data_IF_893666258557
#
_entry.id   IF_893666258557
#
_cell.length_a   1.000
_cell.length_b   1.000
_cell.length_c   1.000
_cell.angle_alpha   90.00
_cell.angle_beta   90.00
_cell.angle_gamma   90.00
#
_symmetry.space_group_name_H-M   'P 1'
#
loop_
_entity.id
_entity.type
_entity.pdbx_description
1 polymer ?
#
# COMPACT_ATOMS: atom_id res chain seq x y z
N UNK A 1 8.03 -0.48 -3.63
CA UNK A 1 8.01 -1.79 -4.83
C UNK A 1 7.38 -1.07 -5.88
N UNK A 2 8.29 -1.18 -7.23
CA UNK A 2 8.85 -0.08 -8.56
C UNK A 2 8.73 1.24 -8.14
N UNK A 3 9.22 1.88 -7.09
CA UNK A 3 9.16 3.25 -6.98
C UNK A 3 7.75 3.97 -5.81
N UNK A 4 6.37 3.05 -6.17
CA UNK A 4 5.37 3.22 -6.07
C UNK A 4 4.89 2.86 -4.16
N UNK A 5 3.49 3.42 -3.88
CA UNK A 5 3.26 3.16 -2.37
C UNK A 5 2.17 1.76 -2.55
N UNK A 6 2.10 0.99 -2.22
CA UNK A 6 1.15 -0.20 -2.31
C UNK A 6 0.85 -0.76 -1.31
N UNK A 7 -0.44 -0.99 -1.20
CA UNK A 7 -0.91 -2.25 0.06
C UNK A 7 -1.57 -3.71 -0.61
N UNK A 8 -1.02 -4.47 -0.02
CA UNK A 8 -1.38 -5.79 0.02
C UNK A 8 -2.79 -6.11 0.46
N UNK A 9 -3.63 -6.46 -0.56
CA UNK A 9 -4.92 -6.14 -0.64
C UNK A 9 -5.00 -7.83 -0.20
N UNK A 10 -4.49 -8.86 -0.95
CA UNK A 10 -4.59 -10.06 -0.85
C UNK A 10 -3.11 -11.17 -0.73
N UNK A 11 -3.08 -12.00 -0.08
CA UNK A 11 -1.76 -12.75 -0.08
C UNK A 11 -1.96 -14.46 0.08
N UNK A 12 -1.58 -15.12 -0.87
CA UNK A 12 -2.01 -16.52 -1.17
C UNK A 12 -0.45 -17.17 -1.11
N UNK A 13 -0.51 -18.09 -0.26
CA UNK A 13 0.84 -18.87 0.04
C UNK A 13 0.38 -20.20 -0.94
N UNK A 14 1.93 -20.11 -2.22
CA UNK A 14 1.74 -21.04 -3.10
C UNK A 14 2.76 -22.22 -2.84
N UNK A 15 2.74 -23.66 -2.80
CA UNK A 15 3.39 -24.70 -2.74
C UNK A 15 3.29 -25.24 -3.70
N UNK A 16 4.44 -25.43 -5.10
CA UNK A 16 4.19 -25.85 -6.03
C UNK A 16 4.60 -27.41 -6.05
N UNK A 17 3.87 -28.49 -6.53
CA UNK A 17 4.64 -30.18 -6.24
C UNK A 17 6.03 -29.64 -7.13
N UNK A 18 6.60 -28.67 -7.96
CA UNK A 18 7.88 -28.80 -8.69
C UNK A 18 8.26 -27.62 -8.46
N UNK A 19 9.37 -26.94 -8.39
CA UNK A 19 9.37 -25.57 -7.96
C UNK A 19 10.12 -25.12 -6.10
N UNK A 20 9.91 -23.89 -6.24
CA UNK A 20 9.98 -23.18 -5.01
C UNK A 20 8.54 -22.93 -4.57
N UNK A 21 8.20 -22.41 -3.07
CA UNK A 21 7.07 -21.96 -2.49
C UNK A 21 6.96 -19.91 -3.13
N UNK A 22 5.78 -20.05 -3.36
CA UNK A 22 6.02 -18.15 -3.41
C UNK A 22 5.18 -18.05 -2.94
N UNK A 23 4.57 -16.55 -2.66
CA UNK A 23 3.53 -16.00 -2.02
C UNK A 23 2.60 -15.16 -3.56
N UNK A 24 1.61 -15.49 -3.66
CA UNK A 24 1.04 -14.88 -4.78
C UNK A 24 0.36 -13.59 -3.98
N UNK A 25 0.33 -12.04 -4.35
CA UNK A 25 0.57 -11.41 -3.69
C UNK A 25 -0.72 -10.09 -4.63
N UNK A 26 -1.69 -9.89 -4.28
CA UNK A 26 -2.63 -8.81 -4.87
C UNK A 26 -2.01 -7.33 -4.64
N UNK A 27 -1.32 -6.20 -5.69
CA UNK A 27 -1.10 -4.82 -4.52
C UNK A 27 -2.44 -4.03 -5.20
N UNK A 28 -2.35 -3.10 -5.04
CA UNK A 28 -3.24 -1.65 -4.87
C UNK A 28 -2.25 -0.52 -4.59
N UNK A 29 -2.29 0.15 -5.33
CA UNK A 29 -1.20 1.64 -5.66
C UNK A 29 -2.25 2.61 -4.82
N UNK A 30 -1.71 2.98 -3.33
CA UNK A 30 -2.61 3.81 -2.84
C UNK A 30 -2.64 5.51 -3.88
N UNK A 31 -1.40 5.62 -4.35
CA UNK A 31 -1.33 7.17 -5.23
C UNK A 31 -2.02 7.50 -6.41
N UNK A 32 -2.34 6.15 -7.60
CA UNK A 32 -2.84 6.24 -8.63
C UNK A 32 -3.87 5.29 -8.85
N UNK A 33 -4.29 4.16 -7.43
CA UNK A 33 -5.46 2.98 -8.06
C UNK A 33 -4.78 1.70 -8.53
N UNK A 34 -4.04 1.79 -9.41
CA UNK A 34 -3.57 0.71 -10.14
C UNK A 34 -3.55 -0.72 -9.39
N UNK A 35 -3.62 -1.36 -9.56
CA UNK A 35 -4.00 -2.70 -9.44
C UNK A 35 -2.31 -3.70 -10.23
N UNK A 36 -1.63 -4.61 -9.08
CA UNK A 36 -0.57 -5.49 -9.99
C UNK A 36 -1.02 -7.04 -9.11
N UNK A 37 -0.52 -7.79 -9.51
CA UNK A 37 0.15 -9.26 -9.16
C UNK A 37 0.95 -9.75 -9.57
N UNK A 38 2.00 -9.42 -8.15
CA UNK A 38 3.19 -9.81 -7.83
C UNK A 38 3.50 -11.29 -7.01
N UNK A 39 4.77 -11.76 -7.49
CA UNK A 39 5.19 -13.19 -7.18
C UNK A 39 6.57 -13.11 -5.88
N UNK A 40 6.67 -13.08 -4.92
CA UNK A 40 7.38 -12.88 -3.91
C UNK A 40 8.12 -14.51 -3.20
N UNK A 41 9.14 -14.68 -3.50
CA UNK A 41 9.73 -16.15 -3.39
C UNK A 41 10.02 -15.70 -1.68
N UNK A 42 10.14 -16.84 -1.03
CA UNK A 42 10.24 -16.97 0.36
C UNK A 42 11.17 -16.09 1.13
N UNK A 43 12.26 -15.86 0.48
CA UNK A 43 13.48 -14.89 0.14
C UNK A 43 13.79 -13.46 0.32
N UNK A 44 12.94 -12.92 -0.42
CA UNK A 44 12.09 -12.11 -0.56
C UNK A 44 12.22 -10.50 0.52
N UNK A 45 12.74 -10.13 0.41
CA UNK A 45 12.64 -8.78 1.71
C UNK A 45 11.84 -7.38 0.86
N UNK A 46 10.44 -7.50 1.80
CA UNK A 46 10.19 -5.71 0.91
C UNK A 46 10.10 -5.19 1.66
N UNK A 47 10.15 -3.92 1.53
CA UNK A 47 10.33 -2.39 2.31
C UNK A 47 8.83 -2.42 2.73
N UNK A 48 8.52 -2.79 4.45
CA UNK A 48 7.38 -2.20 5.26
C UNK A 48 7.61 -0.31 5.12
N UNK A 49 6.31 0.35 4.92
CA UNK A 49 6.09 1.25 5.77
C UNK A 49 5.05 1.68 6.67
N UNK A 50 4.78 1.89 7.71
CA UNK A 50 3.86 2.54 8.35
C UNK A 50 3.03 3.86 7.73
N UNK A 51 1.71 3.53 7.59
CA UNK A 51 0.84 4.74 7.59
C UNK A 51 -0.25 4.89 8.90
N UNK A 52 -0.77 5.98 8.61
CA UNK A 52 -1.44 6.73 9.64
C UNK A 52 -2.37 7.42 9.42
N UNK A 53 -3.44 6.98 9.55
CA UNK A 53 -4.79 7.38 8.82
C UNK A 53 -5.22 8.05 9.83
N UNK A 54 -5.69 9.61 9.65
CA UNK A 54 -6.20 10.84 10.66
C UNK A 54 -6.76 11.43 9.92
N UNK A 55 -8.45 12.00 11.02
CA UNK A 55 -8.96 12.69 10.64
C UNK A 55 -8.95 13.99 10.89
N UNK A 56 -9.39 14.92 9.79
CA UNK A 56 -9.10 16.09 9.77
C UNK A 56 -10.61 16.77 9.82
N UNK A 57 -10.75 18.40 10.15
CA UNK A 57 -11.87 18.97 9.39
C UNK A 57 -11.44 19.81 8.28
N UNK A 58 -12.22 20.23 7.17
CA UNK A 58 -11.78 21.18 6.50
C UNK A 58 -12.42 22.49 6.48
N UNK A 59 -11.19 23.17 7.21
CA UNK A 59 -11.37 24.99 7.54
C UNK A 59 -12.23 25.60 6.11
N UNK A 60 -11.33 26.14 5.32
CA UNK A 60 -11.21 26.59 4.01
C UNK A 60 -10.60 26.51 3.02
N UNK A 61 -10.49 27.30 1.84
CA UNK A 61 -9.49 27.33 1.04
C UNK A 61 -8.62 28.78 0.81
N UNK A 62 -7.47 28.54 0.67
CA UNK A 62 -6.28 29.84 0.64
C UNK A 62 -5.61 29.50 -0.86
N UNK A 63 -6.33 30.55 -1.48
CA UNK A 63 -5.68 30.43 -3.18
C UNK A 63 -6.18 29.08 -3.56
N UNK A 64 -4.41 28.23 -3.90
CA UNK A 64 -4.81 26.73 -4.50
C UNK A 64 -4.68 25.87 -3.33
N UNK A 65 -4.27 26.14 -1.99
CA UNK A 65 -4.50 25.35 -0.95
C UNK A 65 -5.97 25.12 -0.14
N UNK A 66 -6.08 24.13 0.27
CA UNK A 66 -7.15 23.77 1.35
C UNK A 66 -6.49 23.29 2.60
N UNK A 67 -6.95 24.10 3.49
CA UNK A 67 -6.72 24.28 5.22
C UNK A 67 -7.31 23.18 6.04
N UNK A 68 -6.60 22.24 6.52
CA UNK A 68 -7.87 21.32 7.35
C UNK A 68 -6.77 21.86 8.77
N UNK A 69 -7.88 21.03 9.87
CA UNK A 69 -7.68 21.35 11.24
C UNK A 69 -7.71 20.01 12.03
N UNK A 70 -6.58 19.35 12.76
CA UNK A 70 -6.66 17.94 13.53
C UNK A 70 -7.61 18.68 14.65
N UNK A 71 -8.10 16.94 14.42
CA UNK A 71 -9.53 16.99 15.15
C UNK A 71 -9.03 16.34 17.02
N UNK A 72 -7.79 15.65 16.98
CA UNK A 72 -7.72 15.10 18.01
C UNK A 72 -6.50 15.46 18.85
N UNK A 73 -5.65 16.51 19.21
CA UNK A 73 -4.81 17.07 19.45
C UNK A 73 -4.67 16.63 20.96
#
# INVERSE_FOLDING_TARGET
>A
HDGGLWVAVRTNTVKPGKGGAYNQVELKNLINGTKLNERFRSAETVEQIRLEMKDFSFLYEQGEALVFMDTES
#
